data_IF_348482012322
#
_entry.id   IF_348482012322
#
_cell.length_a   1.000
_cell.length_b   1.000
_cell.length_c   1.000
_cell.angle_alpha   90.00
_cell.angle_beta   90.00
_cell.angle_gamma   90.00
#
_symmetry.space_group_name_H-M   'P 1'
#
loop_
_entity.id
_entity.type
_entity.pdbx_description
1 polymer ?
#
# COMPACT_ATOMS: atom_id res chain seq x y z
N UNK A 1 14.58 9.20 22.94
CA UNK A 1 15.71 7.83 22.37
C UNK A 1 16.42 8.74 21.74
N UNK A 2 17.78 8.24 21.87
CA UNK A 2 18.90 9.09 21.33
C UNK A 2 19.29 7.94 19.97
N UNK A 3 20.44 8.31 19.22
CA UNK A 3 20.93 7.78 18.48
C UNK A 3 21.01 6.09 18.04
N UNK A 4 21.83 5.82 18.92
CA UNK A 4 22.59 4.38 19.28
C UNK A 4 21.80 3.59 19.70
N UNK A 5 20.16 3.75 20.31
CA UNK A 5 19.54 3.09 20.95
C UNK A 5 18.23 2.96 19.99
N UNK A 6 18.56 4.15 19.19
CA UNK A 6 17.47 3.82 17.28
C UNK A 6 18.90 3.35 16.92
N UNK A 7 19.38 2.96 16.72
CA UNK A 7 20.12 2.05 15.67
C UNK A 7 20.23 0.68 15.75
N UNK A 8 20.61 0.24 17.22
CA UNK A 8 20.84 -1.19 17.50
C UNK A 8 18.97 -1.63 17.48
N UNK A 9 18.03 -1.04 18.06
CA UNK A 9 16.90 -1.52 17.89
C UNK A 9 16.06 -1.48 16.44
N UNK A 10 16.59 -0.67 15.41
CA UNK A 10 16.13 -0.83 13.98
C UNK A 10 16.76 -2.10 13.56
N UNK A 11 18.58 -2.40 13.97
CA UNK A 11 19.07 -3.87 13.26
C UNK A 11 18.54 -4.87 13.74
N UNK A 12 18.32 -4.62 15.20
CA UNK A 12 17.56 -6.14 15.53
C UNK A 12 16.15 -6.43 14.83
N UNK A 13 15.28 -5.64 14.77
CA UNK A 13 14.49 -5.72 13.85
C UNK A 13 14.46 -6.25 12.07
N UNK A 14 15.56 -5.73 11.69
CA UNK A 14 16.03 -6.15 10.01
C UNK A 14 16.44 -7.47 10.48
N UNK A 15 17.32 -7.89 11.50
CA UNK A 15 17.22 -9.25 11.70
C UNK A 15 16.72 -10.86 11.94
N UNK A 16 15.42 -9.83 13.06
CA UNK A 16 14.02 -10.53 13.53
C UNK A 16 13.47 -10.38 12.21
N UNK A 17 13.34 -9.69 11.60
CA UNK A 17 12.38 -10.22 10.66
C UNK A 17 12.47 -10.65 9.32
N UNK A 18 11.82 -10.92 8.28
CA UNK A 18 11.78 -11.67 6.88
C UNK A 18 12.59 -11.30 6.23
N UNK A 19 13.41 -10.35 5.93
CA UNK A 19 14.21 -9.63 5.03
C UNK A 19 15.30 -10.24 4.66
N UNK A 20 15.86 -10.33 3.67
CA UNK A 20 17.03 -10.87 3.17
C UNK A 20 18.23 -9.29 2.78
N UNK A 21 19.71 -10.06 2.43
CA UNK A 21 20.43 -9.22 1.77
C UNK A 21 20.07 -9.45 0.28
N UNK A 22 20.63 -8.15 -0.10
CA UNK A 22 20.61 -8.58 -1.90
C UNK A 22 21.72 -7.83 -2.02
N UNK A 23 22.55 -8.40 -3.50
CA UNK A 23 23.96 -8.27 -3.98
C UNK A 23 24.31 -6.94 -4.16
N UNK A 24 23.36 -6.22 -4.66
CA UNK A 24 22.95 -4.63 -5.54
C UNK A 24 22.07 -3.87 -5.40
N UNK A 25 21.97 -2.68 -5.48
CA UNK A 25 20.91 -1.68 -5.31
C UNK A 25 20.04 -2.41 -6.96
N UNK A 26 18.69 -2.59 -5.99
CA UNK A 26 17.71 -2.80 -7.19
C UNK A 26 17.04 -1.68 -8.27
N UNK A 27 17.47 -0.82 -7.80
CA UNK A 27 16.53 0.89 -8.43
C UNK A 27 16.98 0.86 -9.62
N UNK A 28 17.76 0.39 -10.55
CA UNK A 28 17.45 0.03 -11.67
C UNK A 28 17.13 -0.63 -12.46
N UNK A 29 17.33 -2.42 -11.88
CA UNK A 29 16.23 -3.28 -12.17
C UNK A 29 14.55 -2.47 -12.18
N UNK A 30 14.33 -2.12 -10.83
CA UNK A 30 12.81 -1.80 -10.98
C UNK A 30 12.50 -0.82 -11.48
N UNK A 31 13.64 0.49 -12.06
CA UNK A 31 12.97 1.20 -12.98
C UNK A 31 12.65 0.35 -14.40
N UNK A 32 13.64 -0.23 -14.63
CA UNK A 32 13.56 -1.28 -15.69
C UNK A 32 12.17 -1.95 -16.15
N UNK A 33 12.00 -2.52 -15.20
CA UNK A 33 10.64 -3.17 -14.91
C UNK A 33 9.21 -2.36 -15.18
N UNK A 34 9.41 -1.17 -14.25
CA UNK A 34 8.03 -0.26 -14.65
C UNK A 34 8.24 0.45 -15.55
N UNK A 35 9.77 1.02 -16.38
CA UNK A 35 9.12 1.20 -17.67
C UNK A 35 8.54 0.74 -18.60
N UNK A 36 9.41 -0.98 -18.59
CA UNK A 36 8.65 -1.73 -19.61
C UNK A 36 7.29 -1.88 -19.55
N UNK A 37 6.59 -1.97 -18.42
CA UNK A 37 5.04 -2.33 -18.00
C UNK A 37 4.58 -1.39 -18.62
N UNK A 38 4.72 0.06 -18.56
CA UNK A 38 4.09 1.42 -18.64
C UNK A 38 4.16 1.37 -19.98
N UNK A 39 5.45 0.94 -20.58
CA UNK A 39 5.44 1.13 -22.51
C UNK A 39 4.66 0.25 -22.91
N UNK A 40 4.41 -1.10 -22.77
CA UNK A 40 3.66 -2.21 -22.75
C UNK A 40 2.27 -2.07 -22.74
N UNK A 41 1.65 -0.74 -21.94
CA UNK A 41 0.64 -0.89 -21.71
C UNK A 41 -0.43 -0.23 -23.16
N UNK A 42 -1.66 -0.14 -23.24
CA UNK A 42 -1.97 0.34 -24.49
C UNK A 42 -3.41 1.30 -24.25
N UNK A 43 -3.88 1.31 -22.56
CA UNK A 43 -4.54 2.07 -22.18
C UNK A 43 -3.96 3.05 -21.79
N UNK A 44 -2.41 3.13 -21.39
CA UNK A 44 -2.05 4.54 -21.35
C UNK A 44 -1.49 5.30 -22.49
N UNK A 45 -2.17 7.29 -22.40
CA UNK A 45 -1.47 7.67 -23.47
C UNK A 45 -0.12 7.78 -23.55
N UNK A 46 0.14 8.35 -24.84
CA UNK A 46 1.82 8.46 -24.72
C UNK A 46 2.61 9.80 -24.00
N UNK A 47 1.52 10.50 -23.79
CA UNK A 47 1.96 11.67 -22.63
C UNK A 47 2.16 11.33 -21.14
N UNK A 48 1.01 10.46 -21.44
CA UNK A 48 0.80 9.96 -19.61
C UNK A 48 2.16 9.01 -19.46
N UNK A 49 2.31 7.92 -20.25
CA UNK A 49 3.72 7.20 -20.55
C UNK A 49 5.10 7.89 -19.68
N UNK A 50 5.13 9.17 -20.64
CA UNK A 50 6.42 10.10 -20.44
C UNK A 50 6.38 10.56 -18.86
N UNK A 51 5.20 10.72 -18.82
CA UNK A 51 5.18 11.41 -16.99
C UNK A 51 4.99 10.69 -15.83
N UNK A 52 5.02 9.18 -16.27
CA UNK A 52 4.77 7.84 -15.05
C UNK A 52 6.45 7.22 -15.14
N UNK A 53 6.80 7.62 -15.96
CA UNK A 53 8.77 7.13 -16.15
C UNK A 53 9.45 8.08 -15.30
N UNK A 54 10.01 7.97 -14.05
CA UNK A 54 10.42 9.40 -13.70
C UNK A 54 12.57 9.07 -14.29
N UNK A 55 12.64 10.82 -14.47
CA UNK A 55 13.99 9.85 -15.48
C UNK A 55 15.31 9.86 -14.23
N UNK A 56 15.00 9.62 -13.12
CA UNK A 56 16.16 9.46 -12.07
C UNK A 56 14.92 8.58 -10.97
N UNK A 57 15.66 7.66 -10.01
CA UNK A 57 14.68 6.61 -9.14
C UNK A 57 15.98 6.09 -8.05
N UNK A 58 15.53 6.35 -6.76
CA UNK A 58 16.06 6.18 -5.96
C UNK A 58 15.35 4.58 -5.15
N UNK A 59 16.40 4.01 -4.30
CA UNK A 59 16.02 2.65 -3.46
C UNK A 59 15.08 3.04 -2.36
N UNK A 60 14.01 2.10 -2.11
CA UNK A 60 13.10 2.49 -1.20
C UNK A 60 14.18 2.78 0.38
N UNK A 61 13.61 3.41 0.87
CA UNK A 61 14.33 3.73 2.65
C UNK A 61 13.45 3.04 3.65
N UNK A 62 13.75 2.19 4.30
CA UNK A 62 13.91 2.00 5.44
C UNK A 62 13.60 2.99 6.40
N UNK A 63 12.74 3.14 7.70
CA UNK A 63 13.07 3.99 9.00
C UNK A 63 11.66 3.18 9.47
N UNK A 64 12.19 3.29 10.90
CA UNK A 64 11.42 3.20 11.48
C UNK A 64 10.92 4.24 12.88
N UNK A 65 9.88 4.13 13.03
CA UNK A 65 8.81 4.75 14.40
C UNK A 65 8.27 4.11 15.85
N UNK A 66 9.37 4.50 16.85
CA UNK A 66 9.07 3.86 18.13
C UNK A 66 7.72 4.06 18.42
N UNK A 67 6.65 2.72 18.93
CA UNK A 67 5.77 2.87 19.49
C UNK A 67 5.67 3.41 21.12
N UNK A 68 6.05 4.69 21.26
CA UNK A 68 5.94 5.06 22.73
C UNK A 68 4.83 4.37 23.76
N UNK A 69 3.89 4.07 23.23
CA UNK A 69 2.46 3.55 23.69
C UNK A 69 2.68 2.18 24.54
N UNK A 70 3.80 1.64 24.04
CA UNK A 70 3.57 0.30 24.21
C UNK A 70 4.93 -0.21 25.31
N UNK A 71 4.47 -1.00 26.16
CA UNK A 71 5.79 -1.65 26.58
C UNK A 71 7.06 -2.15 25.92
N UNK A 72 8.16 -2.31 25.93
CA UNK A 72 9.45 -2.36 25.34
C UNK A 72 9.60 -1.52 24.42
N UNK A 73 8.54 -0.61 23.95
CA UNK A 73 8.64 0.50 22.56
C UNK A 73 9.03 0.15 21.35
N UNK A 74 8.50 -1.02 21.03
CA UNK A 74 8.33 -2.00 20.09
C UNK A 74 8.56 -0.76 18.76
N UNK A 75 8.93 -0.94 17.49
CA UNK A 75 9.83 -0.44 16.09
C UNK A 75 8.47 -0.87 15.61
N UNK A 76 7.88 0.58 14.60
CA UNK A 76 7.10 0.59 13.70
C UNK A 76 8.11 0.09 12.13
N UNK A 77 8.62 -0.66 11.48
CA UNK A 77 8.97 -0.14 10.00
C UNK A 77 7.89 0.75 9.06
N UNK A 78 8.67 1.53 8.39
CA UNK A 78 7.95 1.89 7.38
C UNK A 78 9.28 2.38 6.14
N UNK A 79 8.32 1.57 4.83
CA UNK A 79 9.17 1.84 3.77
C UNK A 79 8.74 3.00 3.21
N UNK A 80 9.53 3.89 3.16
CA UNK A 80 9.15 4.91 2.20
C UNK A 80 9.78 4.85 0.42
N UNK A 81 8.65 4.85 -0.01
CA UNK A 81 8.72 4.94 -1.49
C UNK A 81 8.78 6.28 -2.21
N UNK A 82 8.93 7.09 -1.66
CA UNK A 82 9.08 8.44 -2.52
C UNK A 82 10.41 8.41 -3.38
N UNK A 83 10.02 9.13 -4.47
CA UNK A 83 11.58 9.29 -5.65
C UNK A 83 11.51 7.26 -5.93
N UNK A 84 11.10 6.03 -5.68
CA UNK A 84 10.81 5.08 -6.07
C UNK A 84 10.72 5.14 -7.80
N UNK A 85 10.80 4.24 -8.59
CA UNK A 85 10.05 4.21 -9.61
C UNK A 85 9.23 3.88 -10.01
N UNK A 86 8.31 3.14 -9.12
CA UNK A 86 7.18 2.50 -8.99
C UNK A 86 6.11 3.94 -8.59
N UNK A 87 6.74 4.84 -7.87
CA UNK A 87 5.84 5.99 -6.89
C UNK A 87 5.04 6.63 -7.85
N UNK A 88 5.49 7.67 -9.09
CA UNK A 88 4.20 8.08 -10.49
C UNK A 88 2.98 6.77 -10.73
N UNK A 89 3.54 5.72 -10.75
CA UNK A 89 2.37 4.81 -11.90
C UNK A 89 1.73 4.46 -10.40
N UNK A 90 1.99 4.62 -8.91
CA UNK A 90 1.39 4.33 -7.86
C UNK A 90 0.14 4.99 -7.62
N UNK A 91 1.15 6.46 -7.80
CA UNK A 91 0.04 7.78 -7.49
C UNK A 91 -0.93 7.85 -8.79
N UNK A 92 -0.81 7.06 -9.74
CA UNK A 92 -1.48 7.66 -11.09
C UNK A 92 -3.09 6.34 -10.71
N UNK A 93 -2.25 5.13 -10.37
CA UNK A 93 -3.28 4.17 -10.09
C UNK A 93 -4.20 3.79 -9.05
N UNK A 94 -3.87 5.22 -7.46
CA UNK A 94 -4.63 5.35 -6.65
C UNK A 94 -5.05 6.59 -6.74
N UNK A 95 -5.47 7.35 -8.01
CA UNK A 95 -6.21 8.50 -8.50
C UNK A 95 -7.11 7.77 -9.96
N UNK A 96 -6.77 6.40 -10.19
CA UNK A 96 -7.84 5.87 -10.74
C UNK A 96 -8.89 4.91 -9.83
N UNK A 97 -8.48 4.67 -8.71
CA UNK A 97 -9.14 3.58 -8.08
C UNK A 97 -9.77 4.20 -6.61
N UNK A 98 -9.20 5.33 -6.39
CA UNK A 98 -10.09 5.86 -5.37
C UNK A 98 -12.00 6.30 -5.74
N UNK A 99 -11.75 6.80 -7.00
CA UNK A 99 -13.35 7.09 -6.89
C UNK A 99 -14.44 5.76 -6.75
N UNK A 100 -13.44 4.78 -7.31
CA UNK A 100 -14.01 3.47 -6.91
C UNK A 100 -14.49 2.70 -6.03
N UNK A 101 -13.78 3.54 -4.91
CA UNK A 101 -13.78 3.40 -3.37
C UNK A 101 -14.96 4.49 -2.79
N UNK A 102 -15.61 5.39 -3.14
CA UNK A 102 -16.04 6.68 -2.61
C UNK A 102 -17.22 5.84 -1.74
N UNK A 103 -17.91 4.94 -2.23
CA UNK A 103 -19.28 4.31 -1.46
C UNK A 103 -19.19 3.06 -1.00
N UNK A 104 -18.33 2.82 -0.66
CA UNK A 104 -17.84 1.30 0.49
C UNK A 104 -18.94 1.41 1.53
N UNK A 105 -19.78 0.47 1.72
CA UNK A 105 -20.88 0.69 3.01
C UNK A 105 -19.97 -0.13 4.30
N UNK A 106 -18.63 -0.73 3.96
CA UNK A 106 -17.37 -1.42 5.00
C UNK A 106 -16.31 -0.13 5.44
N UNK A 107 -16.68 0.80 4.96
CA UNK A 107 -15.95 1.73 5.43
C UNK A 107 -16.53 3.26 6.33
N UNK A 108 -15.02 3.61 6.60
CA UNK A 108 -16.20 4.37 7.50
C UNK A 108 -14.94 5.56 7.55
N UNK A 109 -15.37 6.89 7.53
CA UNK A 109 -14.41 8.04 7.00
C UNK A 109 -13.52 8.75 8.59
N UNK A 110 -14.30 8.49 9.61
CA UNK A 110 -13.80 9.26 10.85
C UNK A 110 -14.37 8.65 12.15
N UNK A 111 -13.79 8.83 13.05
CA UNK A 111 -14.09 8.20 14.20
C UNK A 111 -15.24 9.00 14.85
N UNK A 112 -16.51 10.06 14.50
CA UNK A 112 -17.20 10.26 14.30
C UNK A 112 -18.40 9.89 14.24
N UNK A 113 -17.99 9.39 13.32
CA UNK A 113 -19.09 9.07 11.75
C UNK A 113 -19.36 7.55 12.81
N UNK A 114 -18.89 6.54 13.51
CA UNK A 114 -18.40 5.72 13.62
C UNK A 114 -19.59 5.87 15.18
N UNK A 115 -19.28 6.83 15.72
CA UNK A 115 -19.56 7.54 17.45
C UNK A 115 -21.17 7.75 17.02
N UNK A 116 -21.57 8.64 15.55
CA UNK A 116 -23.01 8.80 15.30
C UNK A 116 -23.62 7.23 15.04
N UNK A 117 -23.17 6.82 14.09
CA UNK A 117 -23.89 5.22 13.76
C UNK A 117 -24.06 4.30 15.02
N UNK A 118 -23.32 3.90 16.17
CA UNK A 118 -23.08 3.28 17.14
C UNK A 118 -24.48 4.16 18.51
N UNK A 119 -24.64 5.79 18.04
CA UNK A 119 -25.60 5.96 18.95
C UNK A 119 -27.10 5.18 19.20
N UNK A 120 -27.58 5.27 18.14
CA UNK A 120 -28.86 4.26 17.92
C UNK A 120 -29.10 3.11 18.14
N UNK A 121 -27.69 2.77 18.26
CA UNK A 121 -27.88 0.69 18.81
C UNK A 121 -28.16 0.56 20.23
N UNK A 122 -29.44 -0.35 20.25
CA UNK A 122 -29.89 -0.38 21.47
C UNK A 122 -28.48 -1.34 21.73
N UNK A 123 -28.04 -1.48 22.92
CA UNK A 123 -27.60 -2.78 23.34
C UNK A 123 -27.85 -3.79 24.60
N UNK A 124 -29.00 -3.47 24.84
CA UNK A 124 -30.05 -4.57 25.51
C UNK A 124 -29.76 -5.86 25.81
N UNK A 125 -29.05 -6.48 26.74
CA UNK A 125 -28.70 -7.51 26.29
C UNK A 125 -27.69 -8.31 25.41
N UNK A 126 -26.69 -7.25 25.03
CA UNK A 126 -25.80 -7.50 24.41
C UNK A 126 -24.54 -7.24 24.67
N UNK A 127 -23.48 -8.24 23.70
CA UNK A 127 -21.93 -8.19 24.01
C UNK A 127 -21.41 -7.08 23.09
N UNK A 128 -20.50 -6.36 23.09
CA UNK A 128 -19.55 -5.60 22.13
C UNK A 128 -18.57 -6.43 21.75
N UNK A 129 -17.89 -6.87 21.00
CA UNK A 129 -16.62 -7.57 20.38
C UNK A 129 -15.88 -6.84 19.68
N UNK A 130 -14.57 -6.20 20.11
CA UNK A 130 -13.78 -5.64 18.88
C UNK A 130 -12.47 -6.46 18.97
N UNK A 131 -12.24 -6.16 17.39
CA UNK A 131 -11.20 -7.01 16.90
C UNK A 131 -10.18 -6.43 15.74
N UNK A 132 -8.83 -6.70 15.99
CA UNK A 132 -7.84 -6.27 15.86
C UNK A 132 -7.16 -6.60 14.41
N UNK A 133 -6.77 -6.80 13.58
CA UNK A 133 -5.74 -7.36 12.46
C UNK A 133 -4.39 -6.97 12.92
N UNK A 134 -3.30 -7.78 12.89
CA UNK A 134 -2.49 -7.96 13.53
C UNK A 134 -1.79 -8.04 11.87
N UNK A 135 -0.86 -6.60 12.10
CA UNK A 135 0.36 -6.42 10.67
C UNK A 135 -0.32 -6.34 9.72
N UNK A 136 -1.48 -5.35 9.53
CA UNK A 136 -2.34 -5.67 8.12
C UNK A 136 -1.45 -5.66 6.68
N UNK A 137 -0.76 -4.46 6.62
CA UNK A 137 -0.02 -3.98 5.32
C UNK A 137 1.02 -5.29 5.22
N UNK A 138 1.46 -6.47 6.34
CA UNK A 138 2.56 -7.59 6.05
C UNK A 138 1.92 -8.49 5.13
N UNK A 139 0.49 -8.37 5.86
CA UNK A 139 -0.49 -9.94 6.09
C UNK A 139 -1.61 -10.05 4.91
N UNK A 140 -1.52 -8.63 3.72
CA UNK A 140 -2.24 -8.64 2.77
C UNK A 140 -2.68 -9.79 2.07
N UNK A 141 -3.25 -10.85 1.77
CA UNK A 141 -3.41 -12.18 0.42
C UNK A 141 -3.17 -11.00 -1.10
N UNK A 142 -1.82 -10.60 -1.63
CA UNK A 142 -1.59 -9.92 -2.84
C UNK A 142 -2.93 -10.29 -3.93
N UNK A 143 -2.62 -12.33 -4.44
CA UNK A 143 -3.39 -12.42 -5.04
C UNK A 143 -5.27 -12.23 -4.50
N UNK A 144 -5.67 -12.28 -3.77
CA UNK A 144 -6.59 -11.74 -3.09
C UNK A 144 -7.17 -10.45 -3.18
N UNK A 145 -6.67 -9.40 -2.88
CA UNK A 145 -6.51 -8.08 -3.10
C UNK A 145 -6.77 -8.02 -5.00
N UNK A 146 -6.02 -8.37 -5.44
CA UNK A 146 -5.76 -8.42 -7.06
C UNK A 146 -7.44 -8.82 -7.26
N UNK A 147 -7.83 -10.10 -7.02
CA UNK A 147 -8.77 -10.26 -7.51
C UNK A 147 -10.32 -9.27 -6.94
N UNK A 148 -10.10 -8.76 -5.76
CA UNK A 148 -11.23 -7.88 -5.32
C UNK A 148 -10.89 -6.73 -6.19
N UNK A 149 -10.13 -5.87 -6.71
CA UNK A 149 -9.60 -5.33 -7.96
C UNK A 149 -10.08 -5.33 -9.05
N UNK A 150 -9.80 -6.26 -9.16
CA UNK A 150 -10.85 -7.09 -10.86
C UNK A 150 -11.94 -6.77 -10.75
N UNK A 151 -12.82 -7.57 -9.24
CA UNK A 151 -14.44 -7.52 -9.09
C UNK A 151 -14.61 -6.09 -9.69
N UNK A 152 -14.36 -5.17 -8.61
CA UNK A 152 -14.22 -3.52 -8.24
C UNK A 152 -14.56 -3.22 -10.00
N UNK A 153 -13.72 -3.46 -10.51
CA UNK A 153 -13.64 -2.45 -12.14
C UNK A 153 -14.93 -3.44 -12.79
N UNK A 154 -14.85 -4.59 -12.47
CA UNK A 154 -16.09 -4.82 -13.55
C UNK A 154 -17.30 -4.26 -13.21
N UNK A 155 -17.52 -4.56 -11.82
CA UNK A 155 -19.01 -3.36 -11.05
C UNK A 155 -18.77 -1.91 -11.92
N UNK A 156 -17.78 -1.35 -12.19
CA UNK A 156 -17.83 -0.26 -12.34
C UNK A 156 -17.85 -0.18 -14.61
N UNK A 157 -17.84 -1.24 -14.96
CA UNK A 157 -17.91 -1.25 -16.37
C UNK A 157 -16.75 -0.60 -16.97
N UNK A 158 -15.60 -1.25 -16.33
CA UNK A 158 -14.36 -1.22 -17.48
C UNK A 158 -14.61 -2.36 -18.30
N UNK A 159 -14.13 -2.06 -19.83
CA UNK A 159 -13.52 -3.31 -20.58
C UNK A 159 -12.62 -4.53 -20.10
N UNK A 160 -12.69 -5.58 -20.52
CA UNK A 160 -11.81 -7.01 -20.18
C UNK A 160 -10.45 -6.26 -20.56
N UNK A 161 -9.72 -5.74 -21.25
CA UNK A 161 -8.79 -5.18 -21.57
C UNK A 161 -8.34 -3.71 -20.48
N UNK A 162 -8.88 -3.14 -20.09
CA UNK A 162 -8.76 -2.03 -19.52
C UNK A 162 -8.21 -2.74 -17.77
N UNK A 163 -9.32 -4.15 -17.62
CA UNK A 163 -9.17 -4.70 -16.41
C UNK A 163 -7.89 -5.46 -16.48
N UNK A 164 -7.26 -6.40 -17.07
CA UNK A 164 -6.40 -6.88 -17.74
C UNK A 164 -4.85 -6.25 -17.45
N UNK A 165 -5.08 -4.89 -18.03
CA UNK A 165 -4.07 -4.34 -18.21
C UNK A 165 -3.53 -3.43 -16.47
N UNK A 166 -4.87 -2.77 -16.02
CA UNK A 166 -4.71 -2.12 -15.24
C UNK A 166 -4.06 -3.20 -13.19
N UNK A 167 -5.06 -3.91 -13.58
CA UNK A 167 -4.48 -5.46 -12.77
C UNK A 167 -3.09 -5.37 -12.76
N UNK A 168 -2.59 -5.93 -14.42
CA UNK A 168 -1.05 -5.93 -14.86
C UNK A 168 0.00 -4.65 -13.84
N UNK A 169 -0.47 -3.43 -14.22
CA UNK A 169 0.39 -2.57 -13.66
C UNK A 169 0.41 -2.76 -12.36
N UNK A 170 -0.66 -3.17 -11.51
CA UNK A 170 -0.26 -3.27 -10.22
C UNK A 170 0.22 -3.70 -9.36
N UNK A 171 1.27 -4.79 -9.99
CA UNK A 171 1.59 -5.89 -10.05
C UNK A 171 3.48 -5.82 -9.85
N UNK A 172 3.46 -4.35 -10.72
CA UNK A 172 4.84 -4.19 -11.10
C UNK A 172 5.47 -3.63 -9.72
#
# INVERSE_FOLDING_TARGET
>A
MDKHTYIAGVSKLINECPYCSIPKDPSTSNLTKVKTAIKSSHILPMQLKKSLIPPITNCARLYALPKVHKTGIPFRPIVSNIRTASYPLAKYLVSRFSPLLANNIHTVKSSSEVTNKLKDISILHSIMVSFDVKSLFTNVPVEGALKCLETRLWEFHFTHTEIDELVSLTKV
#
